data_IF_405103367341
#
_entry.id   IF_405103367341
#
_cell.length_a   1.000
_cell.length_b   1.000
_cell.length_c   1.000
_cell.angle_alpha   90.00
_cell.angle_beta   90.00
_cell.angle_gamma   90.00
#
_symmetry.space_group_name_H-M   'P 1'
#
loop_
_entity.id
_entity.type
_entity.pdbx_description
1 polymer ?
#
# COMPACT_ATOMS: atom_id res chain seq x y z
N UNK A 1 -94.44 6.57 18.48
CA UNK A 1 -92.94 5.88 19.36
C UNK A 1 -92.14 5.82 18.60
N UNK A 2 -90.45 5.44 18.26
CA UNK A 2 -89.52 7.16 19.48
C UNK A 2 -88.37 6.77 18.56
N UNK A 3 -88.25 8.29 18.85
CA UNK A 3 -86.68 8.94 18.50
C UNK A 3 -85.44 7.54 18.39
N UNK A 4 -84.49 7.47 17.69
CA UNK A 4 -83.17 7.87 17.94
C UNK A 4 -82.15 7.50 17.32
N UNK A 5 -81.07 8.37 16.80
CA UNK A 5 -79.60 8.84 16.12
C UNK A 5 -79.37 7.69 15.30
N UNK A 6 -78.39 8.03 14.20
CA UNK A 6 -77.09 9.13 14.56
C UNK A 6 -76.41 9.71 13.47
N UNK A 7 -76.09 10.70 12.99
CA UNK A 7 -75.43 11.00 11.66
C UNK A 7 -73.97 10.96 12.08
N UNK A 8 -73.08 10.53 10.87
CA UNK A 8 -71.55 10.60 11.28
C UNK A 8 -71.08 10.31 9.86
N UNK A 9 -70.51 11.66 10.06
CA UNK A 9 -69.62 12.02 8.67
C UNK A 9 -68.60 11.54 7.98
N UNK A 10 -68.06 12.71 7.08
CA UNK A 10 -66.35 12.40 6.67
C UNK A 10 -65.95 11.37 5.95
N UNK A 11 -66.26 11.48 5.00
CA UNK A 11 -64.88 11.16 3.46
C UNK A 11 -63.76 11.34 4.17
N UNK A 12 -62.80 10.43 3.91
CA UNK A 12 -61.86 11.21 3.56
C UNK A 12 -60.79 10.13 2.34
N UNK A 13 -61.38 10.45 1.03
CA UNK A 13 -60.67 9.78 0.16
C UNK A 13 -58.79 9.38 0.15
N UNK A 14 -58.31 9.24 0.44
CA UNK A 14 -56.69 9.27 0.75
C UNK A 14 -56.33 9.23 -0.94
N UNK A 15 -55.91 9.79 -1.67
CA UNK A 15 -55.03 9.94 -2.77
C UNK A 15 -53.80 9.02 -2.91
N UNK A 16 -53.90 7.56 -3.38
CA UNK A 16 -52.30 7.13 -3.28
C UNK A 16 -51.67 7.56 -4.73
N UNK A 17 -50.82 8.33 -3.56
CA UNK A 17 -49.33 8.57 -4.93
C UNK A 17 -48.30 7.64 -5.10
N UNK A 18 -48.80 6.93 -6.43
CA UNK A 18 -47.48 5.84 -6.49
C UNK A 18 -46.50 6.53 -7.00
N UNK A 19 -45.34 6.58 -5.56
CA UNK A 19 -44.27 6.50 -5.89
C UNK A 19 -43.84 5.57 -6.56
N UNK A 20 -43.24 5.33 -8.02
CA UNK A 20 -42.45 4.63 -9.05
C UNK A 20 -41.16 4.58 -7.84
N UNK A 21 -41.03 3.77 -7.13
CA UNK A 21 -39.78 2.68 -6.91
C UNK A 21 -38.95 2.46 -8.13
N UNK A 22 -37.96 3.39 -8.64
CA UNK A 22 -36.78 2.82 -9.76
C UNK A 22 -36.22 1.93 -8.84
N UNK A 23 -35.74 1.07 -8.53
CA UNK A 23 -35.55 -0.04 -8.55
C UNK A 23 -33.82 0.34 -9.04
N UNK A 24 -33.16 0.74 -7.84
CA UNK A 24 -31.71 1.16 -7.99
C UNK A 24 -30.91 -0.35 -8.62
N UNK A 25 -30.54 -0.25 -10.09
CA UNK A 25 -30.02 -1.67 -10.63
C UNK A 25 -28.98 -1.65 -9.72
N UNK A 26 -28.57 -3.03 -8.42
CA UNK A 26 -27.33 -3.04 -7.64
C UNK A 26 -26.38 -2.51 -8.45
N UNK A 27 -25.42 -1.90 -8.51
CA UNK A 27 -24.12 -1.41 -9.31
C UNK A 27 -23.37 -3.04 -9.10
N UNK A 28 -23.16 -3.59 -10.20
CA UNK A 28 -22.83 -4.55 -10.47
C UNK A 28 -21.27 -4.20 -9.93
N UNK A 29 -20.49 -5.37 -8.63
CA UNK A 29 -19.76 -5.02 -7.84
C UNK A 29 -18.50 -5.77 -9.53
N UNK A 30 -17.43 -4.53 -9.23
CA UNK A 30 -16.48 -4.50 -10.49
C UNK A 30 -15.57 -5.72 -9.79
N UNK A 31 -15.15 -6.29 -10.85
CA UNK A 31 -14.54 -7.78 -10.72
C UNK A 31 -13.54 -7.67 -9.62
N UNK A 32 -12.75 -8.37 -8.75
CA UNK A 32 -11.57 -7.77 -7.91
C UNK A 32 -10.41 -8.04 -8.72
N UNK A 33 -9.78 -7.16 -8.97
CA UNK A 33 -8.67 -7.42 -9.72
C UNK A 33 -7.40 -8.52 -9.25
N UNK A 34 -7.18 -9.49 -9.57
CA UNK A 34 -6.44 -10.35 -9.36
C UNK A 34 -4.87 -9.81 -8.49
N UNK A 35 -4.69 -10.19 -7.41
CA UNK A 35 -3.01 -9.79 -7.04
C UNK A 35 -2.18 -10.72 -8.09
N UNK A 36 -1.39 -9.75 -8.82
CA UNK A 36 -0.25 -9.78 -10.18
C UNK A 36 1.25 -9.55 -9.36
N UNK A 37 1.41 -9.31 -8.43
CA UNK A 37 2.59 -8.66 -7.61
C UNK A 37 2.49 -7.95 -6.95
N UNK A 38 3.03 -7.99 -5.43
CA UNK A 38 3.11 -7.20 -4.38
C UNK A 38 1.68 -6.17 -4.04
N UNK A 39 0.57 -6.94 -4.09
CA UNK A 39 -0.79 -6.41 -4.23
C UNK A 39 -1.14 -6.49 -2.37
N UNK A 40 -0.49 -7.33 -1.78
CA UNK A 40 -0.45 -7.55 -0.44
C UNK A 40 0.89 -7.40 0.55
N UNK A 41 0.20 -7.04 1.74
CA UNK A 41 1.41 -6.93 2.87
C UNK A 41 2.30 -8.27 2.93
N UNK A 42 1.68 -9.08 2.75
CA UNK A 42 2.60 -10.83 3.13
C UNK A 42 3.37 -10.95 1.49
N UNK A 43 3.26 -10.05 0.44
CA UNK A 43 4.60 -10.58 -0.47
C UNK A 43 5.44 -9.90 -0.29
N UNK A 44 5.39 -8.49 0.70
CA UNK A 44 6.76 -7.64 0.76
C UNK A 44 7.23 -8.34 2.11
N UNK A 45 6.46 -8.90 3.17
CA UNK A 45 6.86 -9.35 4.59
C UNK A 45 7.09 -10.79 4.95
N UNK A 46 5.83 -11.43 3.97
CA UNK A 46 6.00 -13.01 3.95
C UNK A 46 5.23 -13.57 5.04
N UNK A 47 4.58 -14.75 4.75
CA UNK A 47 3.45 -15.16 5.57
C UNK A 47 4.09 -16.77 6.62
N UNK A 48 5.00 -17.11 6.52
CA UNK A 48 6.06 -17.91 6.69
C UNK A 48 7.07 -17.92 6.73
N UNK A 49 8.15 -18.79 7.54
CA UNK A 49 9.66 -18.80 7.39
C UNK A 49 10.68 -17.92 8.13
N UNK A 50 11.75 -17.62 8.08
CA UNK A 50 12.66 -16.52 8.61
C UNK A 50 12.41 -15.36 7.62
N UNK A 51 13.04 -14.23 8.31
CA UNK A 51 12.12 -12.97 7.72
C UNK A 51 13.85 -12.76 7.35
N UNK A 52 13.64 -12.70 5.89
CA UNK A 52 14.92 -12.84 4.83
C UNK A 52 15.17 -10.75 4.84
N UNK A 53 15.88 -9.92 5.20
CA UNK A 53 15.98 -8.77 4.18
C UNK A 53 15.98 -8.38 2.76
N UNK A 54 15.70 -7.34 2.35
CA UNK A 54 16.01 -6.49 1.11
C UNK A 54 17.50 -6.23 1.41
N UNK A 55 18.43 -6.08 0.54
CA UNK A 55 19.65 -5.45 0.42
C UNK A 55 19.81 -4.75 -0.86
N UNK A 56 20.65 -3.99 -0.84
CA UNK A 56 20.92 -3.35 -1.91
C UNK A 56 21.69 -1.67 -1.58
N UNK A 57 21.75 -0.69 -2.60
CA UNK A 57 22.06 0.37 -2.57
C UNK A 57 21.22 1.28 -3.43
N UNK A 58 20.83 2.54 -2.33
CA UNK A 58 20.87 3.84 -2.72
C UNK A 58 21.72 4.76 -3.38
N UNK A 59 21.76 5.01 -4.80
CA UNK A 59 22.84 6.11 -5.75
C UNK A 59 22.05 7.27 -5.36
N UNK A 60 22.63 8.52 -4.84
CA UNK A 60 22.18 10.15 -4.86
C UNK A 60 23.03 10.99 -5.70
N UNK A 61 22.72 11.82 -6.45
CA UNK A 61 23.65 12.66 -7.04
C UNK A 61 23.40 14.06 -6.22
N UNK A 62 24.71 14.71 -5.76
CA UNK A 62 24.79 15.76 -5.31
C UNK A 62 25.67 16.57 -5.86
N UNK A 63 25.33 17.75 -6.27
CA UNK A 63 25.99 18.95 -7.25
C UNK A 63 27.54 18.06 -8.50
N UNK A 64 26.73 17.50 -8.87
CA UNK A 64 27.64 16.53 -10.24
C UNK A 64 28.04 15.17 -9.21
N UNK A 65 28.32 15.12 -8.09
CA UNK A 65 28.87 13.72 -7.50
C UNK A 65 28.13 12.71 -7.33
N UNK A 66 28.68 11.62 -7.53
CA UNK A 66 27.56 10.37 -7.09
C UNK A 66 27.81 9.97 -5.43
N UNK A 67 26.85 9.25 -4.57
CA UNK A 67 27.05 8.95 -3.34
C UNK A 67 26.19 8.09 -3.35
N UNK A 68 26.67 6.61 -3.02
CA UNK A 68 26.17 5.36 -3.22
C UNK A 68 26.12 4.99 -1.58
N UNK A 69 25.58 4.58 -1.07
CA UNK A 69 24.64 3.90 0.93
C UNK A 69 24.11 2.60 0.31
N UNK A 70 25.20 1.70 1.06
CA UNK A 70 24.73 0.11 0.73
C UNK A 70 23.31 0.13 1.58
N UNK A 71 22.01 -0.35 1.90
CA UNK A 71 20.86 0.26 2.31
C UNK A 71 20.22 -1.99 2.93
N UNK A 72 19.68 -1.31 4.03
CA UNK A 72 18.42 -2.85 4.14
C UNK A 72 17.55 -2.44 4.55
N UNK A 73 16.55 -3.28 3.87
CA UNK A 73 14.66 -3.07 4.04
C UNK A 73 14.12 -4.66 4.97
N UNK A 74 14.37 -4.52 5.87
CA UNK A 74 14.12 -5.84 7.05
C UNK A 74 12.81 -5.36 7.32
N UNK A 75 11.52 -6.45 7.26
CA UNK A 75 10.04 -6.74 7.70
C UNK A 75 10.62 -6.71 9.30
N UNK A 76 9.55 -6.70 10.23
CA UNK A 76 9.85 -6.34 11.94
C UNK A 76 8.96 -8.20 12.26
N UNK A 77 8.05 -8.48 11.06
CA UNK A 77 7.38 -9.32 11.68
C UNK A 77 6.45 -9.82 10.15
N UNK A 78 6.27 -11.70 10.40
CA UNK A 78 5.47 -11.94 8.76
C UNK A 78 3.93 -10.99 9.07
N UNK A 79 3.73 -11.14 7.55
CA UNK A 79 2.65 -10.57 7.47
C UNK A 79 2.35 -8.96 8.20
N UNK A 80 3.28 -7.84 8.70
CA UNK A 80 3.51 -6.52 9.13
C UNK A 80 3.32 -5.32 7.96
N UNK A 81 3.14 -4.37 8.35
CA UNK A 81 3.27 -3.12 7.28
C UNK A 81 5.14 -2.55 8.01
N UNK A 82 5.07 -3.14 9.18
CA UNK A 82 6.68 -2.64 9.74
C UNK A 82 8.21 -3.20 9.30
N UNK A 83 8.65 -1.73 8.51
CA UNK A 83 10.10 -2.27 8.37
C UNK A 83 10.99 -1.40 8.92
N UNK A 84 12.21 -2.16 9.46
CA UNK A 84 13.33 -1.80 9.85
C UNK A 84 14.22 -1.19 8.25
N UNK A 85 14.47 0.21 8.77
CA UNK A 85 15.58 0.61 7.25
C UNK A 85 16.88 1.18 7.78
N UNK A 86 18.04 0.35 7.20
CA UNK A 86 19.33 0.80 7.52
C UNK A 86 19.98 1.59 6.56
N UNK A 87 20.59 2.38 6.13
CA UNK A 87 21.77 2.95 5.40
C UNK A 87 23.31 3.13 6.10
N UNK A 88 23.89 2.62 5.62
CA UNK A 88 25.71 3.01 5.81
C UNK A 88 26.21 3.89 5.19
N UNK A 89 26.15 4.79 6.08
CA UNK A 89 26.81 6.50 5.58
C UNK A 89 28.28 5.68 5.14
N UNK A 90 28.96 7.25 4.17
CA UNK A 90 30.36 6.75 3.70
C UNK A 90 31.35 6.95 4.89
N UNK A 91 30.83 8.03 6.17
CA UNK A 91 31.90 7.51 7.45
C UNK A 91 31.64 6.40 7.91
N UNK A 92 31.47 5.17 7.32
CA UNK A 92 30.80 3.91 7.84
C UNK A 92 29.77 3.42 8.90
N UNK A 93 29.53 4.58 9.80
CA UNK A 93 28.40 4.99 10.40
C UNK A 93 26.64 4.53 9.84
N UNK A 94 26.01 3.43 10.91
CA UNK A 94 24.85 3.56 10.27
C UNK A 94 23.56 3.89 11.03
N UNK A 95 22.87 4.55 10.13
CA UNK A 95 21.55 5.56 10.39
C UNK A 95 20.57 4.59 9.66
N UNK A 96 19.32 4.65 10.80
CA UNK A 96 18.37 3.17 10.57
C UNK A 96 17.12 4.55 11.34
N UNK A 97 15.90 3.73 10.39
CA UNK A 97 14.64 4.04 11.07
C UNK A 97 13.66 3.42 11.36
N UNK A 98 12.41 2.90 11.86
CA UNK A 98 11.52 1.99 12.13
C UNK A 98 10.27 2.69 11.27
N UNK A 99 9.83 2.06 10.65
CA UNK A 99 8.63 2.57 9.77
C UNK A 99 7.39 1.39 9.29
N UNK A 100 6.39 2.36 9.85
CA UNK A 100 5.24 1.59 8.89
C UNK A 100 5.41 1.98 7.12
N UNK A 101 4.73 0.88 6.30
CA UNK A 101 4.69 1.20 5.03
C UNK A 101 3.28 1.46 4.53
N UNK A 102 3.10 2.06 3.70
CA UNK A 102 1.50 2.33 3.20
C UNK A 102 1.70 1.45 1.67
N UNK A 103 0.81 0.30 1.19
CA UNK A 103 0.17 -0.27 0.24
C UNK A 103 -0.88 0.39 -0.91
N UNK A 104 -0.08 1.06 -1.86
CA UNK A 104 -1.07 1.35 -3.13
C UNK A 104 -1.03 0.38 -4.42
N UNK A 105 -2.18 -0.09 -4.96
CA UNK A 105 -2.66 -1.20 -5.69
C UNK A 105 -2.84 -0.49 -6.45
N UNK A 106 -2.09 -0.92 -7.94
CA UNK A 106 -2.97 -0.43 -9.65
C UNK A 106 -3.69 -1.27 -9.94
N UNK A 107 -4.37 -0.70 -10.40
CA UNK A 107 -5.61 -1.11 -11.45
C UNK A 107 -5.43 -2.46 -12.14
N UNK A 108 -3.63 -3.56 -12.29
CA UNK A 108 -3.57 -4.40 -12.50
C UNK A 108 -3.16 -5.08 -11.21
N UNK A 109 -3.55 -5.00 -9.86
CA UNK A 109 -3.42 -5.36 -8.88
C UNK A 109 -1.72 -5.53 -8.83
N UNK A 110 -1.01 -4.72 -9.03
CA UNK A 110 0.61 -4.61 -8.85
C UNK A 110 0.27 -3.49 -7.28
N UNK A 111 1.33 -3.74 -6.34
CA UNK A 111 1.46 -2.81 -5.52
C UNK A 111 2.89 -2.08 -5.14
N UNK A 112 2.44 -0.54 -4.80
CA UNK A 112 4.02 -0.11 -4.93
C UNK A 112 4.17 0.50 -3.15
N UNK A 113 4.67 0.41 -2.29
CA UNK A 113 5.41 0.94 -1.20
C UNK A 113 5.44 2.64 -0.90
N UNK A 114 5.13 3.07 0.03
CA UNK A 114 5.83 4.10 0.67
C UNK A 114 5.98 3.82 2.28
N UNK A 115 7.11 4.94 2.07
CA UNK A 115 7.85 4.45 3.98
C UNK A 115 8.41 5.68 3.91
N UNK A 116 9.04 5.60 5.52
CA UNK A 116 10.08 6.67 6.08
C UNK A 116 11.52 6.03 6.16
N UNK A 117 12.02 6.93 5.98
CA UNK A 117 13.51 6.08 5.55
C UNK A 117 14.36 7.72 6.73
N UNK A 118 15.48 7.01 7.23
CA UNK A 118 16.60 8.15 8.18
C UNK A 118 15.95 9.12 8.45
N UNK A 119 16.08 10.23 7.37
CA UNK A 119 16.32 11.41 6.91
C UNK A 119 14.85 12.04 6.48
N UNK A 120 14.01 11.11 5.38
CA UNK A 120 12.72 11.23 5.04
C UNK A 120 11.76 10.26 4.57
N UNK A 121 11.46 10.05 3.36
CA UNK A 121 10.99 8.29 3.20
C UNK A 121 11.64 7.91 1.89
N UNK A 122 10.75 6.87 1.57
CA UNK A 122 11.23 6.47 0.35
C UNK A 122 9.87 5.72 -0.56
N UNK A 123 9.86 5.86 -2.17
CA UNK A 123 8.80 5.23 -2.45
C UNK A 123 9.50 4.37 -3.52
N UNK A 124 8.56 2.62 -3.57
CA UNK A 124 8.81 2.24 -4.74
C UNK A 124 8.56 2.13 -6.14
N UNK A 125 9.13 2.34 -6.97
CA UNK A 125 8.67 3.06 -8.39
C UNK A 125 8.29 1.61 -9.30
N UNK A 126 9.39 0.47 -8.67
CA UNK A 126 8.84 -0.80 -9.45
C UNK A 126 9.11 -1.44 -8.55
N UNK A 127 8.37 -3.00 -9.16
CA UNK A 127 8.50 -4.00 -7.96
C UNK A 127 8.40 -5.43 -9.14
N UNK A 128 9.86 -6.42 -8.38
CA UNK A 128 10.11 -7.74 -9.30
C UNK A 128 9.41 -8.88 -8.38
N UNK A 129 8.57 -9.59 -8.67
CA UNK A 129 8.25 -10.80 -8.10
C UNK A 129 9.60 -12.31 -8.46
N UNK A 130 9.10 -12.90 -7.48
CA UNK A 130 10.13 -14.32 -7.92
C UNK A 130 9.84 -14.99 -9.54
N UNK A 131 10.22 -15.45 -9.98
CA UNK A 131 10.43 -15.85 -11.27
C UNK A 131 9.48 -17.41 -11.61
N UNK A 132 8.60 -18.19 -10.60
CA UNK A 132 7.31 -18.80 -11.09
C UNK A 132 6.18 -17.98 -11.17
N UNK A 133 5.54 -18.41 -12.44
CA UNK A 133 4.24 -17.69 -13.09
C UNK A 133 2.80 -18.11 -11.95
N UNK A 134 2.91 -17.83 -10.58
CA UNK A 134 2.02 -17.33 -9.83
C UNK A 134 2.58 -17.03 -8.08
N UNK A 135 4.03 -16.83 -8.13
CA UNK A 135 4.30 -15.93 -7.10
C UNK A 135 3.77 -14.27 -6.89
N UNK A 136 3.38 -13.82 -5.88
CA UNK A 136 3.50 -12.55 -5.55
C UNK A 136 4.77 -12.42 -4.44
N UNK A 137 5.41 -12.98 -4.28
CA UNK A 137 6.67 -12.59 -3.45
C UNK A 137 7.47 -11.71 -4.22
N UNK A 138 7.66 -10.66 -3.46
CA UNK A 138 8.40 -9.66 -4.54
C UNK A 138 9.94 -10.10 -4.08
N UNK A 139 11.08 -10.02 -5.06
CA UNK A 139 12.33 -10.38 -5.02
C UNK A 139 13.22 -9.10 -5.09
N UNK A 140 12.95 -8.14 -5.56
CA UNK A 140 13.48 -6.48 -5.94
C UNK A 140 12.59 -5.12 -6.21
N UNK A 141 13.06 -4.36 -5.17
CA UNK A 141 12.19 -2.99 -5.50
C UNK A 141 13.15 -2.18 -5.81
N UNK A 142 12.68 -1.39 -6.84
CA UNK A 142 13.08 0.20 -6.93
C UNK A 142 12.31 1.26 -6.77
N UNK A 143 13.15 2.33 -6.77
CA UNK A 143 12.16 3.74 -6.24
C UNK A 143 13.27 4.40 -5.79
N UNK A 144 12.63 5.77 -5.39
CA UNK A 144 13.10 7.01 -4.92
C UNK A 144 13.04 6.97 -3.25
N UNK A 145 14.65 7.22 -2.71
CA UNK A 145 14.48 7.54 -0.86
C UNK A 145 15.00 8.86 -1.41
N UNK A 146 15.08 9.83 0.11
CA UNK A 146 16.02 10.46 0.51
C UNK A 146 17.47 10.03 1.00
N UNK A 147 18.04 11.00 0.48
CA UNK A 147 19.18 10.85 0.81
C UNK A 147 19.77 10.37 2.71
N UNK A 148 20.31 9.61 2.67
CA UNK A 148 20.48 9.21 4.62
C UNK A 148 21.12 10.14 5.17
N UNK A 149 21.74 11.20 4.54
CA UNK A 149 22.49 12.28 5.81
C UNK A 149 21.60 13.22 5.64
N UNK A 150 21.68 13.77 6.94
CA UNK A 150 20.61 14.98 7.57
C UNK A 150 20.71 16.03 7.01
N UNK A 151 21.57 16.74 6.63
CA UNK A 151 21.95 17.89 5.55
C UNK A 151 21.62 17.96 4.79
N UNK A 152 20.91 17.09 3.90
CA UNK A 152 20.18 16.81 2.44
C UNK A 152 18.90 16.49 2.40
N UNK A 153 18.09 16.96 1.48
CA UNK A 153 17.09 16.60 0.98
C UNK A 153 16.60 15.62 -0.37
N UNK A 154 17.96 15.86 -1.01
CA UNK A 154 17.91 14.86 -2.18
C UNK A 154 17.51 13.66 -2.20
N UNK A 155 17.08 13.46 -3.32
CA UNK A 155 16.68 12.05 -3.23
C UNK A 155 17.06 11.14 -4.57
N UNK A 156 17.69 9.77 -4.44
CA UNK A 156 18.24 9.01 -5.15
C UNK A 156 17.51 8.39 -5.50
N UNK A 157 18.11 7.58 -6.39
CA UNK A 157 17.26 5.36 -6.59
C UNK A 157 18.03 4.42 -5.96
N UNK A 158 17.41 4.03 -5.62
CA UNK A 158 17.59 2.88 -4.61
C UNK A 158 17.12 1.57 -5.50
N UNK A 159 17.71 0.09 -5.13
CA UNK A 159 17.64 -1.07 -5.86
C UNK A 159 18.15 -1.69 -4.82
N UNK A 160 17.06 -2.56 -4.26
CA UNK A 160 17.23 -3.64 -3.40
C UNK A 160 16.96 -4.60 -3.88
N UNK A 161 17.30 -6.03 -2.80
CA UNK A 161 16.65 -7.56 -4.25
C UNK A 161 16.88 -8.28 -2.62
N UNK A 162 16.13 -9.62 -2.52
CA UNK A 162 16.20 -10.44 -1.88
C UNK A 162 16.21 -11.73 -2.33
N UNK A 163 16.68 -13.24 -2.08
CA UNK A 163 16.56 -14.21 -2.76
C UNK A 163 14.85 -14.52 -2.90
N UNK A 164 14.62 -15.43 -3.98
CA UNK A 164 13.10 -16.23 -3.93
C UNK A 164 13.48 -17.08 -3.16
N UNK A 165 12.46 -17.20 -2.10
CA UNK A 165 11.90 -18.52 -0.79
C UNK A 165 11.01 -19.35 -1.90
#
# INVERSE_FOLDING_TARGET
>A
MSHRTRTSALAVAALMALTTLSAAVPATAKAATPNTCGGLISDYTGVSGAIVPFTGTLTVVIKNNTFKYPITITSQALNSNILQINAKLQSDQEVSTTSSFTLDVDSLGRGKIFFQSPTGHGKTTSIHCGGALLTTRITQMTGKMTDPTITNSAQGDFTVTRPAL
#
